data_IF_019230511169
#
_entry.id   IF_019230511169
#
_cell.length_a   1.000
_cell.length_b   1.000
_cell.length_c   1.000
_cell.angle_alpha   90.00
_cell.angle_beta   90.00
_cell.angle_gamma   90.00
#
_symmetry.space_group_name_H-M   'P 1'
#
loop_
_entity.id
_entity.type
_entity.pdbx_description
1 polymer ?
#
# COMPACT_ATOMS: atom_id res chain seq x y z
N UNK A 1 0.15 22.02 -14.67
CA UNK A 1 0.24 20.59 -15.94
C UNK A 1 1.70 19.45 -15.63
N UNK A 2 2.63 20.39 -14.96
CA UNK A 2 3.59 19.37 -14.60
C UNK A 2 3.74 17.95 -13.78
N UNK A 3 2.60 18.31 -12.97
CA UNK A 3 2.34 17.16 -11.72
C UNK A 3 1.64 15.94 -12.03
N UNK A 4 0.69 16.62 -13.40
CA UNK A 4 -0.38 15.99 -13.68
C UNK A 4 0.35 15.02 -15.10
N UNK A 5 1.28 15.43 -15.70
CA UNK A 5 2.29 14.79 -16.71
C UNK A 5 3.06 13.38 -15.95
N UNK A 6 3.40 14.00 -14.76
CA UNK A 6 4.65 13.15 -13.98
C UNK A 6 3.40 11.32 -13.12
N UNK A 7 2.07 12.05 -12.63
CA UNK A 7 1.36 11.44 -12.63
C UNK A 7 0.78 10.18 -13.36
N UNK A 8 0.56 11.23 -14.45
CA UNK A 8 -0.02 10.04 -15.77
C UNK A 8 1.39 8.80 -16.08
N UNK A 9 2.84 9.35 -16.22
CA UNK A 9 3.73 8.45 -16.22
C UNK A 9 3.93 7.31 -15.09
N UNK A 10 3.73 7.84 -14.42
CA UNK A 10 3.57 7.13 -13.01
C UNK A 10 2.78 6.02 -12.60
N UNK A 11 1.33 6.16 -13.62
CA UNK A 11 0.54 5.44 -13.58
C UNK A 11 0.83 4.49 -14.72
N UNK A 12 1.34 4.69 -16.16
CA UNK A 12 1.64 3.70 -16.87
C UNK A 12 2.88 2.59 -16.31
N UNK A 13 4.16 3.36 -15.89
CA UNK A 13 4.54 2.70 -14.93
C UNK A 13 4.34 1.63 -14.21
N UNK A 14 3.09 2.26 -13.63
CA UNK A 14 2.41 1.38 -12.70
C UNK A 14 1.84 -0.16 -13.26
N UNK A 15 1.10 0.03 -14.39
CA UNK A 15 0.40 -0.97 -15.42
C UNK A 15 1.57 -1.88 -15.39
N UNK A 16 3.06 -1.52 -16.13
CA UNK A 16 3.71 -2.46 -16.31
C UNK A 16 4.52 -3.11 -15.21
N UNK A 17 4.56 -2.89 -13.71
CA UNK A 17 4.56 -2.95 -12.75
C UNK A 17 4.12 -4.07 -12.12
N UNK A 18 2.68 -4.03 -12.30
CA UNK A 18 1.31 -4.85 -12.06
C UNK A 18 1.85 -6.10 -12.75
N UNK A 19 1.80 -6.16 -14.13
CA UNK A 19 1.82 -6.88 -15.21
C UNK A 19 2.78 -7.82 -14.99
N UNK A 20 4.05 -7.30 -14.44
CA UNK A 20 5.38 -7.64 -14.13
C UNK A 20 5.37 -8.71 -13.04
N UNK A 21 4.27 -8.25 -11.68
CA UNK A 21 4.27 -9.22 -10.45
C UNK A 21 3.44 -10.12 -11.21
N UNK A 22 2.43 -10.38 -11.73
CA UNK A 22 1.56 -11.35 -12.54
C UNK A 22 2.66 -12.37 -13.39
N UNK A 23 3.07 -11.95 -13.72
CA UNK A 23 4.63 -12.91 -14.86
C UNK A 23 5.25 -13.58 -13.71
N UNK A 24 5.69 -12.76 -12.39
CA UNK A 24 6.75 -12.96 -11.68
C UNK A 24 6.47 -13.94 -10.76
N UNK A 25 5.00 -13.77 -10.40
CA UNK A 25 4.27 -14.52 -9.15
C UNK A 25 4.02 -15.97 -9.82
N UNK A 26 3.20 -16.45 -11.21
CA UNK A 26 3.21 -17.49 -11.93
C UNK A 26 4.28 -18.12 -12.25
N UNK A 27 5.01 -17.40 -12.56
CA UNK A 27 7.06 -17.79 -13.02
C UNK A 27 7.28 -18.75 -11.20
N UNK A 28 7.58 -18.18 -10.43
CA UNK A 28 7.73 -18.64 -8.69
C UNK A 28 6.57 -19.52 -8.67
N UNK A 29 5.30 -19.68 -8.89
CA UNK A 29 4.69 -20.90 -8.44
C UNK A 29 4.63 -22.32 -9.60
N UNK A 30 5.14 -21.70 -10.36
CA UNK A 30 5.68 -22.90 -11.47
C UNK A 30 6.62 -23.96 -10.69
N UNK A 31 7.87 -22.65 -10.50
CA UNK A 31 9.00 -23.16 -10.13
C UNK A 31 9.01 -23.33 -8.97
N UNK A 32 8.19 -23.17 -8.04
CA UNK A 32 8.05 -24.02 -7.09
C UNK A 32 7.41 -25.82 -7.04
N UNK A 33 6.58 -25.48 -7.83
CA UNK A 33 5.95 -27.09 -8.63
C UNK A 33 6.68 -28.20 -9.14
N UNK A 34 7.54 -27.32 -9.94
CA UNK A 34 8.54 -28.20 -10.63
C UNK A 34 9.46 -28.90 -9.51
N UNK A 35 10.06 -27.74 -8.68
CA UNK A 35 10.59 -28.53 -7.55
C UNK A 35 10.13 -29.31 -6.18
N UNK A 36 8.74 -29.63 -6.57
CA UNK A 36 7.92 -31.04 -5.82
C UNK A 36 8.12 -30.06 -4.58
N UNK A 37 7.54 -28.86 -4.23
CA UNK A 37 7.87 -27.58 -3.00
C UNK A 37 5.94 -27.49 -3.13
N UNK A 38 5.50 -28.65 -2.62
CA UNK A 38 4.24 -27.95 -2.55
C UNK A 38 3.91 -27.39 -1.50
N UNK A 39 4.38 -26.82 -0.39
CA UNK A 39 4.24 -25.91 0.52
C UNK A 39 4.40 -25.00 -0.17
N UNK A 40 5.50 -24.50 -0.77
CA UNK A 40 5.56 -23.14 -0.89
C UNK A 40 5.13 -22.45 -2.46
N UNK A 41 4.55 -23.86 -3.47
CA UNK A 41 3.50 -23.15 -4.13
C UNK A 41 1.86 -22.93 -3.44
N UNK A 42 1.88 -23.55 -2.78
CA UNK A 42 0.16 -23.33 -2.31
C UNK A 42 0.48 -22.29 -1.06
N UNK A 43 1.16 -21.44 -0.40
CA UNK A 43 1.56 -20.67 -0.11
C UNK A 43 1.83 -19.35 -0.78
N UNK A 44 2.42 -19.15 -2.48
CA UNK A 44 2.54 -18.20 -2.81
C UNK A 44 1.09 -18.12 -3.37
N UNK A 45 0.30 -19.34 -3.77
CA UNK A 45 -0.58 -18.92 -4.71
C UNK A 45 -2.05 -18.77 -3.88
N UNK A 46 -1.54 -19.15 -2.16
CA UNK A 46 -2.44 -18.78 -1.40
C UNK A 46 -2.25 -17.10 -1.08
N UNK A 47 -0.78 -16.55 -1.03
CA UNK A 47 -1.22 -14.62 -1.17
C UNK A 47 -1.65 -13.92 -2.25
N UNK A 48 -1.34 -14.38 -3.45
CA UNK A 48 -1.63 -14.16 -4.97
C UNK A 48 -3.29 -14.34 -5.04
N UNK A 49 -3.78 -15.43 -4.89
CA UNK A 49 -5.25 -15.22 -4.48
C UNK A 49 -6.01 -14.30 -3.47
N UNK A 50 -5.21 -14.06 -2.45
CA UNK A 50 -5.75 -13.66 -1.26
C UNK A 50 -5.76 -12.08 -1.84
N UNK A 51 -4.55 -11.53 -2.07
CA UNK A 51 -4.13 -9.94 -2.66
C UNK A 51 -5.11 -9.54 -4.01
N UNK A 52 -5.27 -10.50 -4.77
CA UNK A 52 -6.09 -10.65 -6.20
C UNK A 52 -8.06 -10.33 -5.36
N UNK A 53 -8.70 -11.71 -4.79
CA UNK A 53 -9.43 -11.50 -4.47
C UNK A 53 -10.53 -10.05 -3.48
N UNK A 54 -8.90 -9.38 -2.68
CA UNK A 54 -9.67 -8.78 -1.84
C UNK A 54 -9.15 -7.24 -2.46
N UNK A 55 -8.92 -7.23 -3.82
CA UNK A 55 -8.64 -6.08 -4.44
C UNK A 55 -9.71 -5.61 -5.76
N UNK A 56 -10.20 -6.85 -5.91
CA UNK A 56 -11.39 -7.05 -6.98
C UNK A 56 -12.45 -6.75 -6.22
N UNK A 57 -12.73 -7.37 -4.24
CA UNK A 57 -13.80 -7.02 -3.91
C UNK A 57 -14.06 -5.61 -3.53
N UNK A 58 -12.83 -4.92 -3.36
CA UNK A 58 -13.20 -3.31 -3.55
C UNK A 58 -13.37 -2.43 -4.20
N UNK A 59 -12.48 -2.94 -5.29
CA UNK A 59 -12.78 -2.23 -6.74
C UNK A 59 -13.82 -2.36 -7.18
N UNK A 60 -15.02 -3.58 -7.04
CA UNK A 60 -16.11 -3.62 -7.62
C UNK A 60 -16.87 -2.97 -6.75
N UNK A 61 -16.66 -2.78 -5.29
CA UNK A 61 -18.00 -2.14 -4.44
C UNK A 61 -17.53 -0.80 -4.46
N UNK A 62 -16.42 -0.14 -4.57
CA UNK A 62 -15.81 1.29 -5.23
C UNK A 62 -16.56 1.68 -6.53
N UNK A 63 -16.44 0.55 -7.50
CA UNK A 63 -17.23 1.32 -8.51
C UNK A 63 -18.94 1.11 -8.64
N UNK A 64 -19.82 0.56 -7.81
CA UNK A 64 -20.89 0.35 -7.60
C UNK A 64 -20.86 1.57 -6.99
N UNK A 65 -20.62 2.33 -5.81
CA UNK A 65 -20.69 3.24 -5.51
C UNK A 65 -20.61 4.61 -6.07
N UNK A 66 -19.35 4.92 -7.43
CA UNK A 66 -19.66 5.30 -7.96
C UNK A 66 -20.90 5.59 -9.07
N UNK A 67 -20.85 4.25 -9.50
CA UNK A 67 -22.44 4.19 -10.32
C UNK A 67 -23.67 5.07 -9.40
N UNK A 68 -23.63 4.57 -8.50
CA UNK A 68 -24.72 5.40 -7.45
C UNK A 68 -24.61 6.78 -7.00
N UNK A 69 -23.89 7.09 -7.40
CA UNK A 69 -23.09 8.72 -7.24
C UNK A 69 -23.75 9.62 -8.48
N UNK A 70 -25.26 10.26 -8.40
CA UNK A 70 -26.19 11.38 -9.17
C UNK A 70 -24.73 12.16 -9.96
N UNK A 71 -24.26 12.81 -8.54
CA UNK A 71 -22.89 14.04 -9.29
C UNK A 71 -21.81 13.19 -10.28
N UNK A 72 -21.82 12.24 -10.20
CA UNK A 72 -20.63 11.46 -10.94
C UNK A 72 -21.43 10.61 -12.20
N UNK A 73 -22.76 10.15 -12.12
CA UNK A 73 -23.84 9.96 -13.28
C UNK A 73 -25.13 10.89 -13.02
N UNK A 74 -24.59 12.13 -13.89
CA UNK A 74 -25.52 13.08 -13.87
C UNK A 74 -26.66 12.53 -14.92
N UNK A 75 -26.26 12.15 -16.50
CA UNK A 75 -27.02 11.18 -17.16
C UNK A 75 -27.82 10.53 -16.87
N UNK A 76 -27.63 9.89 -16.05
CA UNK A 76 -28.68 8.30 -15.83
C UNK A 76 -28.30 7.44 -16.17
N UNK A 77 -27.35 7.00 -17.15
CA UNK A 77 -27.35 6.28 -17.68
C UNK A 77 -26.08 4.91 -16.88
N UNK A 78 -27.10 3.74 -16.67
CA UNK A 78 -26.32 2.60 -16.15
C UNK A 78 -25.43 1.81 -16.62
N UNK A 79 -24.19 2.69 -17.43
CA UNK A 79 -23.17 2.17 -18.35
C UNK A 79 -22.01 3.52 -18.29
N UNK A 80 -20.89 2.90 -17.14
CA UNK A 80 -19.66 3.44 -17.52
C UNK A 80 -18.94 2.33 -18.54
N UNK A 81 -18.65 3.15 -19.70
CA UNK A 81 -18.23 2.43 -20.84
C UNK A 81 -18.66 1.32 -21.74
N UNK A 82 -19.97 1.78 -21.70
CA UNK A 82 -21.16 1.09 -22.59
C UNK A 82 -21.20 -0.52 -21.87
N UNK A 83 -20.99 -1.19 -21.06
CA UNK A 83 -20.86 -2.55 -20.37
C UNK A 83 -22.18 -2.49 -19.36
N UNK A 84 -23.02 -3.29 -19.15
CA UNK A 84 -24.17 -3.40 -17.99
C UNK A 84 -23.22 -3.81 -16.53
N UNK A 85 -24.06 -3.37 -15.88
CA UNK A 85 -23.68 -4.16 -14.25
C UNK A 85 -23.77 -5.28 -14.25
N UNK A 86 -24.07 -6.68 -15.00
CA UNK A 86 -23.12 -8.21 -14.40
C UNK A 86 -22.11 -7.75 -15.16
N UNK A 87 -21.76 -7.10 -16.38
CA UNK A 87 -20.25 -7.50 -17.51
C UNK A 87 -19.16 -7.17 -16.66
N UNK A 88 -19.67 -5.86 -16.04
CA UNK A 88 -18.95 -5.42 -15.04
C UNK A 88 -18.41 -6.52 -13.89
N UNK A 89 -19.10 -7.02 -13.20
CA UNK A 89 -18.94 -8.58 -12.24
C UNK A 89 -18.67 -9.24 -12.82
N UNK A 90 -19.12 -9.93 -14.01
CA UNK A 90 -18.05 -10.69 -14.49
C UNK A 90 -16.32 -10.15 -14.83
N UNK A 91 -16.10 -9.05 -15.10
CA UNK A 91 -14.89 -8.55 -15.41
C UNK A 91 -13.99 -8.44 -14.11
N UNK A 92 -14.61 -8.12 -12.73
CA UNK A 92 -14.14 -8.65 -11.71
C UNK A 92 -13.84 -9.72 -11.29
N UNK A 93 -14.90 -10.48 -11.44
CA UNK A 93 -14.77 -12.00 -11.39
C UNK A 93 -13.66 -12.86 -11.78
N UNK A 94 -12.97 -12.56 -13.41
CA UNK A 94 -11.81 -12.64 -14.04
C UNK A 94 -10.76 -12.19 -13.53
N UNK A 95 -10.87 -10.76 -12.54
CA UNK A 95 -9.80 -9.96 -12.44
C UNK A 95 -9.15 -8.90 -12.74
N UNK A 96 -10.09 -8.98 -14.07
CA UNK A 96 -9.93 -7.62 -15.10
C UNK A 96 -10.24 -6.29 -14.51
N UNK A 97 -10.87 -6.45 -13.45
CA UNK A 97 -11.31 -5.71 -13.17
C UNK A 97 -10.80 -3.91 -12.57
N UNK A 98 -8.96 -3.89 -11.98
CA UNK A 98 -8.08 -3.24 -12.15
C UNK A 98 -7.57 -2.75 -13.22
N UNK A 99 -7.65 -3.62 -14.58
CA UNK A 99 -7.28 -2.95 -15.42
C UNK A 99 -8.23 -1.97 -16.42
N UNK A 100 -9.47 -1.96 -16.14
CA UNK A 100 -10.27 -0.79 -16.37
C UNK A 100 -10.08 0.46 -15.65
N UNK A 101 -9.55 0.20 -14.34
CA UNK A 101 -9.95 1.33 -13.57
C UNK A 101 -8.35 2.29 -13.74
N UNK A 102 -7.37 1.74 -14.47
CA UNK A 102 -5.97 1.93 -14.90
C UNK A 102 -6.27 2.62 -16.64
N UNK A 103 -7.35 2.33 -16.95
CA UNK A 103 -7.61 3.05 -18.41
C UNK A 103 -8.41 3.89 -18.52
N UNK A 104 -9.33 3.85 -17.27
CA UNK A 104 -9.80 5.08 -17.34
C UNK A 104 -9.14 6.46 -16.38
N UNK A 105 -8.12 5.82 -15.57
CA UNK A 105 -7.73 6.89 -15.00
C UNK A 105 -6.34 7.57 -16.40
N UNK A 106 -5.75 6.63 -17.03
CA UNK A 106 -4.45 6.87 -18.17
C UNK A 106 -5.69 8.01 -19.40
N UNK A 107 -7.04 7.34 -19.72
CA UNK A 107 -7.62 8.08 -20.61
C UNK A 107 -8.11 9.82 -20.20
N UNK A 108 -8.66 9.85 -18.93
CA UNK A 108 -8.93 11.00 -18.32
C UNK A 108 -7.95 11.93 -18.12
N UNK A 109 -6.82 11.68 -17.67
CA UNK A 109 -5.22 11.99 -17.46
C UNK A 109 -4.80 12.28 -18.95
N UNK A 110 -5.15 11.60 -19.86
CA UNK A 110 -4.30 11.82 -21.78
C UNK A 110 -5.59 12.96 -21.86
N UNK A 111 -6.44 12.59 -21.76
CA UNK A 111 -7.68 13.88 -22.25
C UNK A 111 -7.17 15.49 -21.83
N UNK A 112 -6.60 15.41 -20.19
CA UNK A 112 -6.21 16.48 -20.04
C UNK A 112 -4.88 17.22 -20.12
N UNK A 113 -4.30 16.29 -20.44
CA UNK A 113 -2.45 16.35 -20.80
C UNK A 113 -2.54 17.40 -22.55
N UNK A 114 -3.46 16.25 -23.19
CA UNK A 114 -3.18 16.57 -24.82
C UNK A 114 -4.54 17.44 -25.61
N UNK A 115 -5.59 17.24 -24.87
CA UNK A 115 -6.49 17.44 -25.24
C UNK A 115 -6.82 19.07 -24.33
N UNK A 116 -6.45 19.92 -24.95
CA UNK A 116 -6.07 20.99 -24.29
C UNK A 116 -7.27 22.24 -24.98
N UNK A 117 -8.71 21.76 -25.52
CA UNK A 117 -9.50 22.52 -26.36
C UNK A 117 -10.56 22.32 -25.65
N UNK A 118 -11.67 23.92 -24.83
CA UNK A 118 -12.77 24.12 -24.46
C UNK A 118 -12.60 24.30 -22.66
N UNK A 119 -11.78 24.04 -21.81
CA UNK A 119 -11.84 24.85 -20.66
C UNK A 119 -11.90 26.19 -20.39
N UNK A 120 -13.13 26.67 -20.82
CA UNK A 120 -13.54 28.09 -20.77
C UNK A 120 -13.58 28.47 -19.10
N UNK A 121 -13.53 27.70 -17.58
CA UNK A 121 -13.69 28.38 -16.70
C UNK A 121 -12.59 27.63 -15.71
N UNK A 122 -11.65 28.50 -15.39
CA UNK A 122 -10.98 27.50 -14.01
C UNK A 122 -11.54 26.94 -12.97
N UNK A 123 -12.76 26.74 -12.55
CA UNK A 123 -13.14 25.88 -11.69
C UNK A 123 -13.41 24.48 -12.17
N UNK A 124 -13.99 24.61 -13.57
CA UNK A 124 -14.07 23.11 -13.96
C UNK A 124 -12.67 22.78 -14.39
N UNK A 125 -11.36 23.30 -13.99
CA UNK A 125 -10.25 22.52 -14.33
C UNK A 125 -10.03 21.89 -12.95
N UNK A 126 -10.00 22.64 -12.01
CA UNK A 126 -9.98 22.46 -10.60
C UNK A 126 -10.93 21.67 -10.24
N UNK A 127 -11.78 21.34 -10.42
CA UNK A 127 -12.87 19.99 -10.18
C UNK A 127 -12.36 18.68 -11.15
N UNK A 128 -12.10 18.80 -12.29
CA UNK A 128 -11.51 17.72 -13.04
C UNK A 128 -10.11 17.33 -12.24
N UNK A 129 -9.32 17.93 -11.85
CA UNK A 129 -8.10 17.87 -11.54
C UNK A 129 -8.39 17.30 -10.04
N UNK A 130 -9.44 17.77 -9.29
CA UNK A 130 -9.55 16.80 -7.49
C UNK A 130 -10.18 15.39 -8.47
N UNK A 131 -11.16 15.49 -9.27
CA UNK A 131 -11.40 13.87 -9.64
C UNK A 131 -10.64 13.20 -9.65
N UNK A 132 -9.03 13.55 -10.59
CA UNK A 132 -8.28 12.78 -10.88
C UNK A 132 -7.46 12.19 -10.07
N UNK A 133 -7.37 13.27 -9.33
CA UNK A 133 -6.46 12.59 -7.80
C UNK A 133 -6.92 11.26 -7.09
N UNK A 134 -8.92 11.91 -7.10
CA UNK A 134 -9.72 10.79 -6.09
C UNK A 134 -9.32 9.35 -7.30
N UNK A 135 -9.66 9.43 -8.42
CA UNK A 135 -8.96 8.46 -8.93
C UNK A 135 -7.94 7.50 -8.97
N UNK A 136 -6.94 8.37 -8.51
CA UNK A 136 -5.36 8.17 -8.53
C UNK A 136 -5.49 7.63 -6.89
N UNK A 137 -5.86 7.67 -6.27
CA UNK A 137 -5.50 7.84 -4.80
C UNK A 137 -6.32 6.02 -4.46
N UNK A 138 -7.49 6.39 -4.79
CA UNK A 138 -8.45 4.85 -5.04
C UNK A 138 -7.81 3.40 -5.78
N UNK A 139 -7.10 4.10 -6.88
CA UNK A 139 -6.21 3.30 -7.64
C UNK A 139 -4.92 2.87 -6.83
N UNK A 140 -4.20 3.64 -6.19
CA UNK A 140 -3.10 3.49 -5.39
C UNK A 140 -3.36 2.58 -3.77
N UNK A 141 -5.02 3.18 -3.71
CA UNK A 141 -5.18 2.17 -2.71
C UNK A 141 -5.54 0.87 -2.57
N UNK A 142 -5.74 0.54 -3.58
CA UNK A 142 -6.10 -1.11 -4.43
C UNK A 142 -4.26 -1.29 -4.18
N UNK A 143 -3.44 -0.87 -5.10
CA UNK A 143 -2.44 -1.41 -5.13
C UNK A 143 -1.44 -1.89 -3.42
N UNK A 144 -1.69 -0.35 -2.55
CA UNK A 144 -1.36 -0.94 -1.23
C UNK A 144 -1.58 -1.93 -0.78
N UNK A 145 -3.29 -2.68 -0.83
CA UNK A 145 -3.62 -3.39 -0.46
C UNK A 145 -3.46 -4.69 -1.11
N UNK A 146 -3.36 -4.82 -2.03
CA UNK A 146 -2.69 -5.89 -3.01
C UNK A 146 -1.07 -6.16 -2.25
N UNK A 147 -0.49 -4.91 -2.62
CA UNK A 147 1.16 -5.28 -2.05
C UNK A 147 1.60 -5.66 -0.73
N UNK A 148 0.63 -5.70 0.31
CA UNK A 148 0.50 -6.00 1.22
C UNK A 148 -0.18 -7.60 2.12
N UNK A 149 -0.99 -7.92 1.03
CA UNK A 149 -1.53 -8.83 1.10
C UNK A 149 -0.94 -9.88 0.52
N UNK A 150 -0.32 -9.33 -0.40
CA UNK A 150 -0.10 -10.22 -1.62
C UNK A 150 1.91 -10.40 -1.12
N UNK A 151 2.14 -9.53 -1.86
CA UNK A 151 3.71 -8.93 -2.12
C UNK A 151 4.78 -8.98 -0.71
N UNK A 152 4.20 -8.68 0.20
CA UNK A 152 5.01 -8.43 1.49
C UNK A 152 5.14 -10.00 2.13
N UNK A 153 3.96 -10.51 2.31
CA UNK A 153 4.27 -11.96 2.84
C UNK A 153 4.70 -12.83 1.97
N UNK A 154 4.77 -12.93 0.61
CA UNK A 154 5.75 -13.62 -0.58
C UNK A 154 7.11 -13.18 -0.35
N UNK A 155 7.55 -11.83 -0.20
CA UNK A 155 8.57 -11.35 -0.04
C UNK A 155 9.04 -12.13 1.55
N UNK A 156 8.85 -12.28 2.56
CA UNK A 156 9.00 -13.18 3.72
C UNK A 156 8.87 -13.73 3.32
N UNK A 157 8.41 -14.74 2.63
CA UNK A 157 8.22 -16.26 2.70
C UNK A 157 9.40 -16.60 1.24
N UNK A 158 9.99 -16.04 0.44
CA UNK A 158 11.16 -15.92 -0.30
C UNK A 158 12.50 -15.69 0.60
N UNK A 159 12.57 -15.00 1.36
CA UNK A 159 13.61 -14.44 2.04
C UNK A 159 14.03 -15.70 3.44
N UNK A 160 12.73 -15.98 3.80
CA UNK A 160 12.71 -17.29 4.36
C UNK A 160 13.65 -18.63 3.70
N UNK A 161 13.14 -18.98 2.68
CA UNK A 161 13.77 -19.84 1.66
C UNK A 161 14.97 -19.38 1.61
N UNK A 162 15.67 -17.86 1.17
CA UNK A 162 16.50 -17.46 0.59
C UNK A 162 17.75 -17.76 1.78
N UNK A 163 17.40 -17.54 3.12
CA UNK A 163 18.29 -17.41 3.71
C UNK A 163 18.33 -19.21 4.38
N UNK A 164 17.77 -19.82 3.67
CA UNK A 164 17.64 -21.11 4.46
C UNK A 164 18.49 -22.12 3.35
N UNK A 165 18.92 -21.37 2.06
CA UNK A 165 19.99 -22.00 1.09
C UNK A 165 21.29 -21.65 1.18
N UNK A 166 22.50 -22.49 1.41
CA UNK A 166 23.94 -21.43 1.18
C UNK A 166 24.76 -20.54 0.41
N UNK A 167 23.93 -20.90 -0.97
CA UNK A 167 24.09 -19.46 -1.97
C UNK A 167 23.07 -18.81 -2.71
N UNK A 168 23.50 -17.53 -2.13
CA UNK A 168 22.66 -16.21 -3.16
C UNK A 168 23.29 -15.84 -3.87
N UNK A 169 22.35 -15.90 -5.36
CA UNK A 169 22.78 -15.05 -6.22
C UNK A 169 23.02 -13.92 -6.48
N UNK A 170 23.37 -12.92 -7.04
CA UNK A 170 23.42 -11.48 -7.11
C UNK A 170 21.98 -11.09 -8.06
N UNK A 171 21.44 -12.08 -8.81
CA UNK A 171 20.14 -11.61 -8.99
C UNK A 171 18.86 -11.82 -8.13
N UNK A 172 19.14 -12.77 -7.59
CA UNK A 172 18.05 -12.91 -6.26
C UNK A 172 18.37 -11.52 -5.10
N UNK A 173 19.59 -10.94 -5.17
CA UNK A 173 19.79 -9.84 -4.02
C UNK A 173 19.27 -8.89 -4.99
N UNK A 174 19.34 -8.42 -5.96
CA UNK A 174 18.42 -7.18 -7.13
C UNK A 174 16.68 -7.44 -6.74
N UNK A 175 16.72 -8.55 -7.16
CA UNK A 175 15.07 -9.22 -7.02
C UNK A 175 14.34 -8.94 -5.86
N UNK A 176 15.00 -9.09 -4.41
CA UNK A 176 14.44 -8.42 -3.16
C UNK A 176 14.45 -7.39 -2.93
N UNK A 177 16.13 -6.33 -3.09
CA UNK A 177 16.18 -5.36 -3.71
C UNK A 177 14.93 -4.92 -3.69
N UNK A 178 14.22 -4.67 -5.04
CA UNK A 178 13.33 -4.31 -6.16
C UNK A 178 11.96 -4.27 -5.58
N UNK A 179 11.77 -5.47 -4.97
CA UNK A 179 10.76 -5.66 -3.78
C UNK A 179 10.27 -5.19 -2.82
N UNK A 180 11.64 -4.98 -2.38
CA UNK A 180 11.71 -3.81 -1.25
C UNK A 180 11.01 -2.41 -1.80
N UNK A 181 12.13 -2.15 -2.72
CA UNK A 181 11.33 -0.77 -2.79
C UNK A 181 10.27 -0.67 -3.79
N UNK A 182 9.37 -1.44 -4.58
CA UNK A 182 7.95 -1.37 -4.76
C UNK A 182 7.09 -1.29 -3.45
N UNK A 183 7.20 -2.46 -2.70
CA UNK A 183 6.44 -2.18 -1.60
C UNK A 183 6.87 -0.57 -0.97
N UNK A 184 7.53 0.06 -0.53
CA UNK A 184 7.88 1.38 0.03
C UNK A 184 7.00 1.88 -1.00
N UNK A 185 7.56 1.92 -2.23
CA UNK A 185 7.20 3.10 -3.67
C UNK A 185 5.36 3.03 -3.40
N UNK A 186 4.69 1.79 -3.26
CA UNK A 186 3.19 1.59 -3.53
C UNK A 186 2.65 2.48 -2.23
N UNK A 187 3.42 2.37 -1.19
CA UNK A 187 2.69 3.07 0.34
C UNK A 187 3.05 4.89 0.00
N UNK A 188 4.56 5.34 -0.83
CA UNK A 188 4.42 6.38 -0.96
C UNK A 188 3.58 6.97 -1.78
N UNK A 189 3.60 6.21 -3.01
CA UNK A 189 2.78 6.85 -3.83
C UNK A 189 1.07 6.93 -3.39
N UNK A 190 0.42 5.87 -2.57
CA UNK A 190 -0.88 6.22 -2.02
C UNK A 190 -0.51 7.60 -0.94
N UNK A 191 0.18 7.62 -0.47
CA UNK A 191 0.49 8.97 0.68
C UNK A 191 0.23 10.31 0.30
N UNK A 192 0.96 9.88 -0.96
CA UNK A 192 1.09 11.49 -2.04
C UNK A 192 -0.36 11.58 -2.54
N UNK A 193 -1.00 10.38 -3.54
CA UNK A 193 -2.68 10.70 -3.96
C UNK A 193 -3.59 11.13 -3.13
N UNK A 194 -3.32 10.57 -1.49
CA UNK A 194 -4.41 10.56 -0.75
C UNK A 194 -4.45 12.03 -0.15
N UNK A 195 -2.89 12.95 0.02
CA UNK A 195 -2.54 14.58 -0.09
C UNK A 195 -2.96 15.46 -0.92
N UNK A 196 -3.16 14.64 -2.08
CA UNK A 196 -3.22 15.74 -3.13
C UNK A 196 -4.94 15.59 -3.25
N UNK A 197 -5.56 14.59 -3.14
CA UNK A 197 -7.32 14.81 -3.26
C UNK A 197 -8.28 15.38 -1.99
N UNK A 198 -7.03 15.96 -1.00
CA UNK A 198 -8.02 16.82 -0.02
C UNK A 198 -7.56 17.84 -0.01
N UNK A 199 -8.39 18.67 -0.38
CA UNK A 199 -8.40 19.95 -0.62
C UNK A 199 -7.74 21.08 1.00
N UNK A 200 -8.03 20.15 2.11
CA UNK A 200 -7.48 21.50 3.12
C UNK A 200 -6.07 20.67 3.86
N UNK A 201 -5.50 20.05 3.42
CA UNK A 201 -4.45 19.42 3.64
C UNK A 201 -2.93 19.69 2.58
N UNK A 202 -1.92 20.12 3.05
CA UNK A 202 -1.02 20.26 2.39
C UNK A 202 -0.29 19.04 1.34
N UNK A 203 -0.12 19.04 0.14
CA UNK A 203 0.67 18.36 -0.67
C UNK A 203 1.54 18.11 -0.28
N UNK A 204 2.39 17.15 -0.54
CA UNK A 204 3.43 16.77 -0.02
C UNK A 204 4.45 17.23 -1.39
N UNK A 205 5.53 17.65 -0.93
CA UNK A 205 6.35 18.39 -2.23
C UNK A 205 6.94 17.20 -2.79
N UNK A 206 7.06 17.53 -3.86
CA UNK A 206 8.04 16.17 -4.97
C UNK A 206 9.32 16.92 -4.77
N UNK A 207 10.63 16.48 -4.58
CA UNK A 207 12.05 16.24 -3.78
C UNK A 207 12.29 15.59 -2.71
N UNK A 208 12.97 16.09 -1.85
CA UNK A 208 13.78 16.15 -0.74
C UNK A 208 12.70 15.31 0.12
N UNK A 209 12.12 15.95 1.11
CA UNK A 209 10.87 15.33 1.27
C UNK A 209 10.26 14.02 1.09
N UNK A 210 10.19 14.01 -0.30
CA UNK A 210 9.62 12.65 -1.09
C UNK A 210 10.66 11.27 -1.07
N UNK A 211 11.87 11.85 -1.23
CA UNK A 211 12.77 10.97 -0.95
C UNK A 211 13.27 10.78 0.32
N UNK A 212 12.98 11.57 1.56
CA UNK A 212 13.58 11.03 3.19
C UNK A 212 12.35 10.09 3.48
N UNK A 213 10.69 10.22 3.12
CA UNK A 213 10.21 9.44 3.41
C UNK A 213 10.18 7.95 2.71
N UNK A 214 10.00 8.06 1.68
CA UNK A 214 10.51 6.72 0.96
C UNK A 214 12.15 6.19 1.62
N UNK A 215 13.12 6.40 1.70
CA UNK A 215 14.41 6.07 2.56
C UNK A 215 13.72 5.85 4.11
N UNK A 216 12.87 6.46 4.75
CA UNK A 216 12.11 5.86 5.84
C UNK A 216 11.37 4.68 6.18
N UNK A 217 10.38 4.64 5.06
CA UNK A 217 10.03 3.28 4.51
C UNK A 217 10.76 2.36 4.14
N UNK A 218 11.63 2.81 3.12
CA UNK A 218 11.67 1.28 2.88
C UNK A 218 12.95 1.04 3.72
N UNK A 219 13.71 1.36 4.50
CA UNK A 219 14.78 1.05 6.04
C UNK A 219 13.74 0.44 6.98
N UNK A 220 13.26 0.95 7.05
CA UNK A 220 11.74 0.56 8.19
C UNK A 220 11.20 -1.24 7.61
N UNK A 221 10.59 -1.06 6.18
CA UNK A 221 9.96 -2.11 6.06
C UNK A 221 10.71 -3.29 5.89
N UNK A 222 11.86 -2.94 5.56
CA UNK A 222 13.37 -3.89 5.22
C UNK A 222 14.11 -4.58 6.35
N UNK A 223 14.59 -3.39 7.85
CA UNK A 223 14.44 -4.20 8.75
C UNK A 223 13.79 -5.34 9.53
N UNK A 224 12.23 -4.72 9.43
CA UNK A 224 11.25 -5.13 10.12
C UNK A 224 10.83 -7.00 9.42
N UNK A 225 11.05 -6.63 7.96
CA UNK A 225 10.46 -7.88 7.40
C UNK A 225 12.04 -9.27 7.43
N UNK A 226 13.25 -8.49 7.33
CA UNK A 226 14.79 -9.33 7.76
C UNK A 226 14.28 -9.92 9.11
N UNK A 227 13.75 -9.27 9.92
CA UNK A 227 13.82 -9.61 11.40
C UNK A 227 12.74 -10.71 11.53
N UNK A 228 11.73 -10.55 10.98
CA UNK A 228 10.51 -11.72 10.88
C UNK A 228 11.64 -12.84 10.24
N UNK A 229 11.81 -12.89 9.33
CA UNK A 229 12.84 -13.94 8.30
C UNK A 229 13.61 -14.80 9.35
N UNK A 230 14.61 -13.83 10.15
CA UNK A 230 15.19 -14.40 11.45
C UNK A 230 14.29 -15.19 12.06
N UNK A 231 13.24 -14.48 12.65
CA UNK A 231 12.50 -15.15 13.43
C UNK A 231 11.96 -16.80 12.87
N UNK A 232 11.69 -16.69 11.59
CA UNK A 232 10.94 -17.93 11.28
C UNK A 232 12.17 -19.07 11.14
N UNK A 233 13.09 -18.49 10.54
CA UNK A 233 14.36 -19.46 10.44
C UNK A 233 15.12 -20.28 11.59
N UNK A 234 14.69 -19.16 13.62
CA UNK A 234 14.29 -19.73 14.60
C UNK A 234 12.98 -20.73 14.84
N UNK A 235 11.94 -20.15 14.46
CA UNK A 235 11.38 -20.99 14.72
C UNK A 235 10.11 -20.77 13.76
N UNK A 236 9.27 -21.71 13.22
CA UNK A 236 8.74 -21.88 12.73
C UNK A 236 6.90 -21.53 13.20
N UNK A 237 7.11 -21.78 14.88
CA UNK A 237 5.73 -20.73 15.87
C UNK A 237 5.98 -19.76 15.69
N UNK A 238 7.33 -19.01 14.91
CA UNK A 238 6.72 -17.28 14.79
C UNK A 238 5.51 -17.28 13.45
N UNK A 239 5.22 -17.88 12.79
CA UNK A 239 4.05 -17.67 12.12
C UNK A 239 2.79 -17.24 13.26
N UNK A 240 2.42 -18.25 14.08
CA UNK A 240 1.52 -18.12 15.34
C UNK A 240 1.75 -16.72 15.80
N UNK A 241 3.26 -16.08 16.24
CA UNK A 241 3.14 -14.84 16.69
C UNK A 241 3.09 -13.16 15.69
N UNK A 242 3.12 -14.18 14.05
CA UNK A 242 2.73 -12.80 13.01
C UNK A 242 1.19 -12.85 13.29
N UNK A 243 0.42 -14.13 13.13
CA UNK A 243 -1.02 -14.10 13.11
C UNK A 243 -1.55 -13.03 14.63
N UNK A 244 -1.02 -13.76 15.52
CA UNK A 244 -1.25 -12.63 16.92
C UNK A 244 -1.05 -10.96 16.69
N UNK A 245 -0.04 -10.74 15.97
CA UNK A 245 0.28 -9.48 16.02
C UNK A 245 -1.00 -8.95 14.78
N UNK A 246 -1.18 -9.41 13.79
CA UNK A 246 -2.38 -9.22 12.88
C UNK A 246 -3.52 -8.71 13.59
N UNK A 247 -4.08 -10.12 14.41
CA UNK A 247 -5.25 -9.74 14.91
C UNK A 247 -5.51 -8.15 16.54
N UNK A 248 -4.25 -8.15 17.06
CA UNK A 248 -3.65 -7.34 17.46
C UNK A 248 -4.17 -5.25 16.68
N UNK A 249 -3.24 -5.82 15.70
CA UNK A 249 -3.46 -4.60 14.70
C UNK A 249 -4.65 -4.45 13.87
N UNK A 250 -5.66 -5.75 13.69
CA UNK A 250 -7.15 -5.42 13.66
C UNK A 250 -7.81 -5.35 14.64
N UNK A 251 -7.94 -5.64 15.67
CA UNK A 251 -8.12 -4.74 17.17
C UNK A 251 -8.36 -3.41 17.48
N UNK A 252 -7.25 -3.06 17.26
CA UNK A 252 -6.42 -1.73 17.40
C UNK A 252 -7.80 -1.26 16.22
N UNK A 253 -7.59 -1.10 14.60
CA UNK A 253 -8.34 -0.70 13.95
C UNK A 253 -9.53 -0.88 13.86
N UNK A 254 -10.57 -1.77 14.71
CA UNK A 254 -11.53 -2.10 15.63
C UNK A 254 -12.22 -1.01 16.65
N UNK A 255 -11.02 -0.55 17.30
CA UNK A 255 -10.70 0.61 18.72
C UNK A 255 -11.32 1.98 17.62
N UNK A 256 -10.67 1.77 16.81
CA UNK A 256 -10.70 3.05 16.30
C UNK A 256 -12.10 3.80 15.38
N UNK A 257 -12.79 2.74 15.64
CA UNK A 257 -14.08 3.15 14.81
C UNK A 257 -14.28 3.76 13.66
N UNK A 258 -13.31 2.91 12.54
CA UNK A 258 -13.52 3.88 11.00
C UNK A 258 -14.79 3.48 10.11
N UNK A 259 -15.32 4.32 9.51
CA UNK A 259 -16.26 4.82 8.39
C UNK A 259 -15.84 4.23 7.16
N UNK A 260 -14.90 3.92 7.03
CA UNK A 260 -14.25 4.23 5.07
C UNK A 260 -15.50 3.48 4.15
N UNK A 261 -16.41 2.42 5.00
CA UNK A 261 -16.66 1.82 3.71
C UNK A 261 -18.87 1.98 3.72
N UNK A 262 -19.48 1.76 2.60
CA UNK A 262 -20.68 2.16 2.63
C UNK A 262 -21.31 1.08 3.49
N UNK A 263 -20.70 -0.60 3.60
CA UNK A 263 -21.54 -1.94 4.18
C UNK A 263 -20.41 -2.18 5.34
N UNK A 264 -21.38 -2.64 6.61
CA UNK A 264 -20.45 -3.07 7.70
C UNK A 264 -19.57 -4.25 6.81
N UNK A 265 -19.79 -5.45 6.67
CA UNK A 265 -19.13 -6.15 5.97
C UNK A 265 -18.29 -5.39 5.38
N UNK A 266 -17.78 -4.94 4.45
CA UNK A 266 -16.78 -4.25 3.72
C UNK A 266 -15.77 -3.72 4.60
N UNK A 267 -16.49 -3.10 5.59
CA UNK A 267 -15.58 -2.17 6.83
C UNK A 267 -15.02 -3.35 7.73
N UNK A 268 -15.86 -4.46 8.02
CA UNK A 268 -14.95 -5.47 8.68
C UNK A 268 -13.55 -5.96 7.80
N UNK A 269 -13.91 -6.35 6.35
CA UNK A 269 -12.25 -6.47 5.79
C UNK A 269 -11.88 -5.75 5.60
N UNK A 270 -11.90 -4.10 5.40
CA UNK A 270 -11.49 -3.17 5.63
C UNK A 270 -10.04 -2.77 6.61
N UNK A 271 -10.63 -3.23 7.82
CA UNK A 271 -9.61 -3.14 8.75
C UNK A 271 -9.33 -4.61 9.55
N UNK A 272 -9.59 -5.75 8.65
CA UNK A 272 -9.11 -6.81 9.02
C UNK A 272 -7.46 -6.44 8.02
N UNK A 273 -7.82 -6.07 6.45
CA UNK A 273 -6.29 -5.64 5.69
C UNK A 273 -5.42 -4.42 6.31
N UNK A 274 -6.47 -3.53 6.91
CA UNK A 274 -5.56 -2.26 7.50
C UNK A 274 -4.69 -3.18 8.90
N UNK A 275 -5.30 -4.05 9.89
CA UNK A 275 -4.32 -5.35 10.37
C UNK A 275 -3.13 -5.84 10.48
N UNK A 276 -3.39 -6.33 8.86
CA UNK A 276 -2.33 -6.96 7.93
C UNK A 276 -0.83 -5.81 7.26
N UNK A 277 -1.55 -4.57 7.11
CA UNK A 277 -0.52 -3.53 6.88
C UNK A 277 0.41 -2.83 8.17
N UNK A 278 -0.82 -3.14 9.35
CA UNK A 278 -0.06 -2.76 10.33
C UNK A 278 0.86 -3.96 11.12
N UNK A 279 1.01 -5.15 10.28
CA UNK A 279 1.98 -6.18 10.76
C UNK A 279 3.57 -5.63 10.40
N UNK A 280 3.27 -4.92 8.43
CA UNK A 280 4.77 -4.95 8.15
C UNK A 280 4.86 -3.27 8.14
N UNK A 281 4.38 -2.69 8.71
CA UNK A 281 4.26 -1.03 8.44
C UNK A 281 3.42 -0.18 9.16
N UNK A 282 3.93 0.78 10.00
CA UNK A 282 3.22 2.03 10.76
C UNK A 282 2.57 2.35 9.10
N UNK A 283 0.87 2.37 9.55
CA UNK A 283 -0.47 3.13 8.38
C UNK A 283 -1.09 3.96 9.57
N UNK A 284 -1.38 5.00 9.09
CA UNK A 284 -1.86 5.98 9.92
C UNK A 284 -3.27 5.66 9.53
N UNK A 285 -4.67 5.19 10.00
CA UNK A 285 -5.50 5.29 10.00
C UNK A 285 -6.36 6.39 10.64
N UNK A 286 -6.40 6.75 11.57
CA UNK A 286 -7.02 8.18 12.40
C UNK A 286 -6.94 9.54 11.50
N UNK A 287 -5.87 9.93 10.92
CA UNK A 287 -5.70 10.75 10.32
C UNK A 287 -5.33 11.89 11.23
N UNK A 288 -5.53 12.13 12.64
CA UNK A 288 -5.05 13.03 13.50
C UNK A 288 -4.23 12.66 14.74
N UNK A 289 -4.16 13.14 15.82
CA UNK A 289 -3.25 12.94 16.68
C UNK A 289 -2.43 11.30 16.94
N UNK A 290 -1.55 11.15 15.86
CA UNK A 290 -0.84 10.19 15.36
C UNK A 290 0.25 10.14 16.76
N UNK A 291 0.85 10.56 17.13
CA UNK A 291 2.22 10.70 17.63
C UNK A 291 2.20 9.86 18.78
N UNK A 292 1.22 9.27 19.78
CA UNK A 292 1.30 8.23 20.86
C UNK A 292 1.01 6.60 19.97
N UNK A 293 0.42 6.84 18.99
CA UNK A 293 0.01 5.77 18.39
C UNK A 293 1.40 5.23 17.02
N UNK A 294 2.37 6.17 17.28
CA UNK A 294 3.54 6.23 16.10
C UNK A 294 4.42 5.72 17.04
N UNK A 295 4.25 6.48 18.00
CA UNK A 295 5.35 6.28 19.19
C UNK A 295 5.41 4.49 19.57
N UNK A 296 4.54 4.33 19.92
CA UNK A 296 3.98 2.85 20.54
C UNK A 296 4.32 1.96 19.58
N UNK A 297 4.07 2.10 18.14
CA UNK A 297 4.45 1.11 16.87
C UNK A 297 5.88 0.96 17.21
N UNK A 298 6.55 1.92 17.06
CA UNK A 298 8.09 2.36 16.75
C UNK A 298 8.74 1.82 18.06
N UNK A 299 7.97 1.92 19.24
CA UNK A 299 8.74 0.85 20.18
C UNK A 299 8.60 -0.69 20.66
N UNK A 300 7.61 -1.19 19.85
CA UNK A 300 7.30 -2.53 19.14
C UNK A 300 8.12 -2.90 18.64
N UNK A 301 8.20 -2.19 17.77
CA UNK A 301 9.14 -2.46 16.06
C UNK A 301 11.04 -2.14 16.26
N UNK A 302 10.91 -1.73 17.27
CA UNK A 302 12.69 -2.05 17.93
C UNK A 302 13.01 -3.03 18.35
N UNK A 303 12.00 -3.05 19.69
CA UNK A 303 12.23 -4.56 20.33
C UNK A 303 12.18 -5.69 19.16
N UNK A 304 11.74 -5.80 18.47
CA UNK A 304 11.50 -6.60 17.02
C UNK A 304 12.85 -7.12 16.86
N UNK A 305 13.56 -6.00 16.02
CA UNK A 305 14.37 -5.52 15.31
C UNK A 305 15.65 -5.88 15.99
N UNK A 306 15.42 -5.75 17.72
CA UNK A 306 16.73 -5.75 18.54
C UNK A 306 16.73 -7.64 19.10
N UNK A 307 15.31 -7.58 19.35
CA UNK A 307 14.79 -9.23 19.82
C UNK A 307 15.35 -10.38 18.82
N UNK A 308 15.26 -10.52 17.13
CA UNK A 308 15.30 -11.02 15.96
C UNK A 308 16.84 -11.59 16.23
N UNK A 309 17.84 -10.84 15.91
CA UNK A 309 19.20 -11.43 15.63
C UNK A 309 19.85 -11.77 17.06
N UNK A 310 19.25 -11.36 18.79
CA UNK A 310 19.85 -11.24 19.56
C UNK A 310 19.32 -12.83 20.09
N UNK A 311 18.42 -13.20 19.77
CA UNK A 311 17.64 -14.72 20.10
C UNK A 311 18.11 -15.73 18.94
N UNK A 312 18.16 -15.71 17.78
CA UNK A 312 19.23 -15.84 16.80
C UNK A 312 20.89 -15.99 17.18
N UNK A 313 21.36 -15.41 17.99
CA UNK A 313 22.63 -15.05 18.07
C UNK A 313 22.77 -16.40 19.53
N UNK A 314 21.82 -16.15 20.55
CA UNK A 314 21.66 -16.67 21.57
C UNK A 314 21.17 -18.07 21.52
N UNK A 315 20.49 -18.70 20.46
CA UNK A 315 19.48 -20.07 20.53
C UNK A 315 20.78 -20.86 19.16
N UNK A 316 20.68 -20.39 18.60
CA UNK A 316 21.60 -20.79 17.79
C UNK A 316 23.02 -20.47 17.42
N UNK A 317 23.59 -19.98 18.03
CA UNK A 317 24.74 -19.53 17.93
C UNK A 317 26.04 -20.18 16.32
N UNK A 318 25.86 -21.21 16.15
CA UNK A 318 26.73 -22.09 15.20
C UNK A 318 25.94 -21.22 13.80
N UNK A 319 24.93 -21.00 13.71
CA UNK A 319 24.48 -20.58 12.51
C UNK A 319 24.14 -18.86 12.38
N UNK A 320 25.24 -18.00 12.99
CA UNK A 320 25.50 -16.86 13.16
C UNK A 320 26.75 -16.84 12.99
N UNK A 321 27.71 -17.63 12.91
CA UNK A 321 29.03 -17.48 12.34
C UNK A 321 29.09 -17.71 10.44
N UNK A 322 27.43 -17.70 9.85
CA UNK A 322 27.83 -17.69 8.75
C UNK A 322 27.99 -16.01 8.31
N UNK A 323 28.29 -15.56 7.26
CA UNK A 323 28.89 -14.66 6.88
C UNK A 323 27.33 -14.39 6.19
N UNK A 324 26.74 -14.72 5.70
CA UNK A 324 25.26 -13.79 5.29
C UNK A 324 24.27 -13.96 6.25
N UNK A 325 23.88 -14.66 7.68
CA UNK A 325 23.33 -13.70 8.74
C UNK A 325 23.77 -13.07 9.22
N UNK A 326 25.43 -13.11 9.31
CA UNK A 326 25.83 -12.16 9.96
C UNK A 326 25.86 -10.56 9.51
N UNK A 327 26.15 -10.72 8.14
CA UNK A 327 25.72 -9.70 7.55
C UNK A 327 23.93 -8.80 7.06
N UNK A 328 23.07 -9.97 7.51
CA UNK A 328 21.69 -9.80 7.54
C UNK A 328 21.73 -9.00 8.68
N UNK A 329 22.10 -9.29 9.68
CA UNK A 329 22.02 -9.03 11.12
C UNK A 329 22.63 -7.39 11.21
N UNK A 330 23.67 -7.24 10.69
CA UNK A 330 24.07 -5.92 10.75
C UNK A 330 23.28 -4.42 9.73
N UNK A 331 22.57 -6.12 8.43
CA UNK A 331 21.65 -5.01 7.74
C UNK A 331 20.64 -4.55 8.71
N UNK A 332 20.21 -5.67 9.39
CA UNK A 332 18.80 -5.32 10.43
C UNK A 332 19.37 -3.98 11.12
N UNK A 333 20.29 -3.66 11.98
CA UNK A 333 20.54 -2.53 12.38
C UNK A 333 20.70 -1.57 11.86
N UNK A 334 21.90 -1.61 10.63
CA UNK A 334 21.41 -0.74 10.09
C UNK A 334 20.41 0.25 9.12
N UNK A 335 19.53 -0.56 8.68
CA UNK A 335 18.32 0.42 8.71
C UNK A 335 17.43 0.66 9.30
N UNK A 336 17.30 -0.03 10.59
CA UNK A 336 16.83 0.06 11.88
C UNK A 336 17.08 1.42 12.02
N UNK A 337 18.29 1.62 12.63
CA UNK A 337 18.67 3.08 13.06
C UNK A 337 18.81 4.19 11.83
N UNK A 338 18.97 4.04 10.68
CA UNK A 338 18.91 4.86 9.24
C UNK A 338 17.23 5.18 9.17
N UNK A 339 16.52 4.11 9.33
CA UNK A 339 15.40 4.28 9.10
C UNK A 339 14.57 4.91 10.70
N UNK A 340 15.15 5.08 11.34
CA UNK A 340 14.42 6.14 12.88
C UNK A 340 15.24 7.23 12.96
N UNK A 341 16.21 7.26 11.95
CA UNK A 341 16.74 9.08 11.75
C UNK A 341 15.74 9.39 10.74
N UNK A 342 15.67 8.79 9.77
CA UNK A 342 14.96 9.32 8.39
C UNK A 342 13.50 9.77 9.14
N UNK A 343 13.18 8.85 9.78
CA UNK A 343 11.86 9.02 10.63
C UNK A 343 11.63 10.29 10.98
N UNK A 344 12.52 10.85 12.20
CA UNK A 344 12.82 11.86 12.93
C UNK A 344 12.83 13.38 12.43
N UNK A 345 13.95 13.29 11.25
CA UNK A 345 14.23 13.76 10.06
C UNK A 345 12.96 15.03 9.50
N UNK A 346 12.55 13.40 9.13
CA UNK A 346 11.02 13.60 8.24
C UNK A 346 10.48 14.82 9.49
N UNK A 347 9.81 14.50 10.02
CA UNK A 347 8.40 14.59 10.97
C UNK A 347 9.04 16.08 11.59
N UNK A 348 10.18 16.13 12.12
CA UNK A 348 10.71 17.31 12.21
C UNK A 348 10.89 18.52 11.81
N UNK A 349 11.08 18.17 10.50
CA UNK A 349 11.58 19.52 9.17
C UNK A 349 11.00 19.49 8.02
N UNK A 350 10.37 17.93 7.48
CA UNK A 350 9.93 17.76 6.48
C UNK A 350 8.94 17.96 6.40
N UNK A 351 8.10 17.05 7.05
CA UNK A 351 6.97 16.78 7.35
C UNK A 351 5.68 18.06 7.07
N UNK A 352 4.66 18.52 6.11
CA UNK A 352 4.26 19.60 6.33
C UNK A 352 3.08 19.54 7.02
N UNK A 353 3.10 20.47 8.29
CA UNK A 353 2.18 20.63 9.10
C UNK A 353 1.35 21.73 8.42
N UNK A 354 -0.10 21.09 8.40
CA UNK A 354 -0.91 21.48 8.58
C UNK A 354 -1.21 23.22 9.47
N UNK A 355 -1.75 23.97 8.14
CA UNK A 355 -2.18 25.21 9.14
C UNK A 355 -3.94 24.88 9.20
N UNK A 356 -4.56 24.76 10.27
CA UNK A 356 -5.86 24.90 10.62
C UNK A 356 -6.53 25.80 10.50
N UNK A 357 -6.85 25.78 9.23
CA UNK A 357 -8.38 26.81 8.73
C UNK A 357 -9.38 25.93 9.46
N UNK A 358 -9.88 25.69 10.77
CA UNK A 358 -11.51 26.22 10.99
C UNK A 358 -11.54 27.67 10.69
N UNK A 359 -12.45 27.88 9.37
CA UNK A 359 -13.42 29.51 9.25
C UNK A 359 -14.37 29.07 8.32
N UNK A 360 -14.94 29.15 9.51
CA UNK A 360 -16.67 29.04 9.12
C UNK A 360 -17.36 28.81 7.85
N UNK A 361 -18.13 27.72 8.40
CA UNK A 361 -19.81 27.72 8.50
C UNK A 361 -20.50 29.28 7.40
N UNK A 362 -20.20 29.53 5.83
CA UNK A 362 -20.93 29.80 5.72
C UNK A 362 -20.49 30.82 4.02
N UNK A 363 -20.26 29.94 3.20
CA UNK A 363 -20.83 30.42 1.61
C UNK A 363 -20.19 29.05 0.56
N UNK A 364 -21.29 28.14 0.20
CA UNK A 364 -21.37 27.59 -0.99
C UNK A 364 -21.33 25.80 -0.65
N UNK A 365 -22.60 25.50 -0.76
CA UNK A 365 -22.97 23.81 -0.37
C UNK A 365 -21.81 23.31 -1.60
N UNK A 366 -20.60 23.20 -1.65
CA UNK A 366 -20.17 22.18 -3.41
C UNK A 366 -20.87 21.16 -2.60
N UNK A 367 -21.45 20.70 -3.84
CA UNK A 367 -21.36 19.27 -4.13
C UNK A 367 -20.45 17.78 -3.96
N UNK A 368 -20.75 17.32 -2.82
CA UNK A 368 -19.93 16.46 -2.59
C UNK A 368 -19.93 14.83 -3.07
N UNK A 369 -19.33 14.85 -4.17
CA UNK A 369 -19.20 13.12 -4.68
C UNK A 369 -19.10 12.11 -3.54
N UNK A 370 -19.25 10.92 -3.86
CA UNK A 370 -19.33 9.96 -2.83
C UNK A 370 -17.85 9.63 -2.61
N UNK A 371 -17.03 9.72 -3.69
CA UNK A 371 -15.56 9.82 -3.90
C UNK A 371 -15.49 10.21 -2.75
N UNK A 372 -15.11 11.43 -3.16
CA UNK A 372 -14.70 12.71 -2.28
C UNK A 372 -15.26 12.62 -0.31
N UNK A 373 -16.64 12.08 -0.35
CA UNK A 373 -16.87 11.83 1.15
C UNK A 373 -16.06 10.27 1.71
N UNK A 374 -15.65 9.67 0.91
CA UNK A 374 -14.97 8.40 1.25
C UNK A 374 -13.65 8.37 1.57
N UNK A 375 -12.78 9.57 0.97
CA UNK A 375 -11.71 10.25 0.86
C UNK A 375 -11.44 10.95 2.39
N UNK A 376 -12.75 12.03 2.76
CA UNK A 376 -12.83 12.23 3.36
C UNK A 376 -13.04 11.51 5.33
N UNK A 377 -14.08 10.60 4.75
CA UNK A 377 -14.24 10.03 5.84
C UNK A 377 -13.14 9.06 6.22
N UNK A 378 -11.98 8.80 5.50
CA UNK A 378 -10.83 8.10 5.79
C UNK A 378 -9.38 8.93 6.92
N UNK A 379 -9.83 9.82 7.22
CA UNK A 379 -9.03 10.91 7.75
C UNK A 379 -10.12 11.58 9.24
N UNK A 380 -11.33 11.25 9.24
CA UNK A 380 -12.12 11.54 10.31
C UNK A 380 -13.03 10.37 10.76
N UNK A 381 -12.31 9.88 11.89
CA UNK A 381 -13.20 8.55 12.83
C UNK A 381 -14.54 8.96 13.28
#
# INVERSE_FOLDING_TARGET
MTGIKVRWLLTVAGVFLYVGDIWTDIGLAVKYFQEEQYVWTGLTLMFVLTGLLVTQIFSYAWYRDDLNDIFINSEGTKEISGMSKPGFAVLHAFGLGIFTRYYHLLKKGFKMIWTKSNWDTVDKIQEVHKKLFCMATDLSMLKLFETFLESAPQLLLQLYILLGHSEVSVMQCISVAFSFFNIAWALVDYRRCLRRSLPHIREMPSGLPTAIYLLYKICTITSLVLSYSLLLILSVYTTVALTVLWLLGTTWAHLLETKFCSTRSLEILYRAVIGVILTFTFFNVNGQDTKVAMTTYYIFYTVINIMAPLLLALLKPELQTSTLLLTVSGLICGCSVLGLVCLTLYYSFLHPRGVWREADEVDGLGKETKSTRRIRNFLQP
#
